data_IF_666127483153
#
_entry.id   IF_666127483153
#
_cell.length_a   1.000
_cell.length_b   1.000
_cell.length_c   1.000
_cell.angle_alpha   90.00
_cell.angle_beta   90.00
_cell.angle_gamma   90.00
#
_symmetry.space_group_name_H-M   'P 1'
#
loop_
_entity.id
_entity.type
_entity.pdbx_description
1 polymer ?
#
# COMPACT_ATOMS: atom_id res chain seq x y z
N UNK A 1 43.44 9.68 -57.69
CA UNK A 1 43.13 8.14 -57.79
C UNK A 1 41.74 8.30 -56.58
N UNK A 2 40.49 8.48 -56.39
CA UNK A 2 39.12 8.55 -55.58
C UNK A 2 38.49 7.06 -55.56
N UNK A 3 38.78 6.36 -54.24
CA UNK A 3 37.44 5.13 -54.17
C UNK A 3 38.01 4.72 -52.60
N UNK A 4 36.68 5.66 -52.20
CA UNK A 4 35.20 4.80 -51.29
C UNK A 4 35.25 4.26 -50.61
N UNK A 5 35.48 4.61 -49.23
CA UNK A 5 35.81 4.38 -47.81
C UNK A 5 33.67 3.61 -47.51
N UNK A 6 33.92 2.11 -47.72
CA UNK A 6 32.49 1.91 -47.36
C UNK A 6 32.08 1.46 -46.31
N UNK A 7 31.35 2.91 -45.18
CA UNK A 7 31.35 2.35 -43.68
C UNK A 7 30.09 1.57 -43.88
N UNK A 8 29.94 0.53 -43.43
CA UNK A 8 29.13 -0.57 -43.16
C UNK A 8 28.33 -0.15 -41.92
N UNK A 9 27.04 0.67 -42.11
CA UNK A 9 26.09 0.93 -41.46
C UNK A 9 25.73 -0.18 -40.56
N UNK A 10 26.37 -0.98 -39.17
CA UNK A 10 25.40 -1.70 -38.45
C UNK A 10 24.50 -1.27 -38.46
N UNK A 11 23.26 -1.35 -39.05
CA UNK A 11 21.79 -1.57 -38.20
C UNK A 11 21.80 -1.82 -37.04
N UNK A 12 21.88 -1.30 -35.61
CA UNK A 12 21.55 -1.67 -34.75
C UNK A 12 20.36 -2.08 -34.46
N UNK A 13 19.84 -3.70 -34.60
CA UNK A 13 18.12 -4.29 -34.38
C UNK A 13 18.09 -3.51 -32.77
N UNK A 14 17.02 -2.25 -32.93
CA UNK A 14 16.57 -1.82 -32.00
C UNK A 14 15.99 -2.82 -31.65
N UNK A 15 16.43 -3.93 -30.24
CA UNK A 15 15.53 -4.31 -29.48
C UNK A 15 14.73 -3.39 -28.44
N UNK A 16 13.36 -3.31 -29.22
CA UNK A 16 12.16 -3.23 -28.91
C UNK A 16 11.52 -4.06 -27.56
N UNK A 17 12.23 -4.23 -26.08
CA UNK A 17 11.82 -4.42 -25.44
C UNK A 17 10.28 -4.40 -24.97
N UNK A 18 9.67 -5.71 -25.43
CA UNK A 18 8.17 -6.02 -25.21
C UNK A 18 7.43 -5.78 -24.02
N UNK A 19 8.28 -5.26 -22.60
CA UNK A 19 7.95 -5.43 -21.38
C UNK A 19 6.62 -4.44 -21.53
N UNK A 20 5.49 -5.38 -21.12
CA UNK A 20 4.13 -4.88 -20.32
C UNK A 20 4.55 -3.93 -19.04
N UNK A 21 3.60 -3.05 -19.04
CA UNK A 21 3.81 -2.43 -18.34
C UNK A 21 3.66 -2.52 -16.87
N UNK A 22 4.37 -2.34 -15.70
CA UNK A 22 4.60 -3.60 -14.40
C UNK A 22 3.41 -2.35 -13.54
N UNK A 23 1.73 -3.76 -13.33
CA UNK A 23 1.14 -2.96 -12.12
C UNK A 23 1.74 -2.69 -10.94
N UNK A 24 1.52 -1.52 -10.31
CA UNK A 24 1.85 -1.35 -9.08
C UNK A 24 0.83 -0.67 -8.27
N UNK A 25 -0.50 -0.65 -9.09
CA UNK A 25 -2.00 -0.23 -8.43
C UNK A 25 -2.20 -0.92 -6.74
N UNK A 26 -1.45 -1.60 -6.77
CA UNK A 26 -1.43 -2.55 -4.90
C UNK A 26 -0.91 -1.81 -4.44
N UNK A 27 0.20 -1.05 -4.90
CA UNK A 27 1.44 -0.73 -4.08
C UNK A 27 0.96 0.61 -3.29
N UNK A 28 0.79 1.09 -2.13
CA UNK A 28 0.69 2.55 -1.58
C UNK A 28 1.81 3.39 -1.94
N UNK A 29 1.64 4.19 -2.95
CA UNK A 29 2.86 5.10 -2.90
C UNK A 29 2.75 6.44 -2.09
N UNK A 30 1.90 6.37 -1.04
CA UNK A 30 2.22 7.31 0.21
C UNK A 30 2.82 6.72 1.51
N UNK A 31 3.22 5.67 1.59
CA UNK A 31 3.42 5.08 2.56
C UNK A 31 4.85 4.92 2.18
N UNK A 32 5.73 5.91 3.42
CA UNK A 32 7.21 5.97 3.71
C UNK A 32 8.16 5.13 3.93
N UNK A 33 7.48 4.14 4.80
CA UNK A 33 8.09 2.71 4.95
C UNK A 33 8.08 1.73 3.75
N UNK A 34 6.79 1.86 2.77
CA UNK A 34 6.91 1.10 2.04
C UNK A 34 7.58 1.41 0.57
N UNK A 35 7.54 2.98 0.51
CA UNK A 35 8.59 3.32 -0.39
C UNK A 35 10.17 3.57 0.26
N UNK A 36 10.42 3.51 1.33
CA UNK A 36 11.57 3.15 1.71
C UNK A 36 12.50 1.69 1.63
N UNK A 37 11.35 0.83 1.55
CA UNK A 37 11.57 -0.63 1.28
C UNK A 37 11.47 -0.38 -0.29
N UNK A 38 11.58 -0.16 -1.21
CA UNK A 38 11.45 -0.58 -2.66
C UNK A 38 12.78 0.85 -2.75
N UNK A 39 13.21 1.88 -2.25
CA UNK A 39 14.56 2.35 -2.38
C UNK A 39 15.16 1.63 -2.48
N UNK A 40 15.70 0.76 -1.14
CA UNK A 40 16.80 -0.48 -0.80
C UNK A 40 16.49 -1.05 -1.91
N UNK A 41 15.50 -1.64 -1.81
CA UNK A 41 15.30 -3.05 -2.87
C UNK A 41 15.92 -2.71 -4.92
N UNK A 42 15.65 -1.31 -5.21
CA UNK A 42 16.29 -0.82 -6.36
C UNK A 42 17.13 -0.56 -6.26
N UNK A 43 17.80 0.32 -5.23
CA UNK A 43 19.43 0.13 -4.84
C UNK A 43 20.17 -1.15 -5.02
N UNK A 44 19.96 -2.22 -4.22
CA UNK A 44 20.07 -3.52 -4.55
C UNK A 44 20.28 -3.96 -5.98
N UNK A 45 18.78 -3.97 -6.40
CA UNK A 45 18.58 -4.97 -8.00
C UNK A 45 19.72 -3.39 -9.22
N UNK A 46 19.46 -2.36 -9.31
CA UNK A 46 20.64 -1.50 -9.65
C UNK A 46 22.55 -2.45 -9.92
N UNK A 47 22.46 -2.50 -8.62
CA UNK A 47 24.09 -3.06 -8.30
C UNK A 47 24.26 -4.30 -8.78
N UNK A 48 23.20 -5.35 -8.80
CA UNK A 48 23.55 -6.75 -8.93
C UNK A 48 22.89 -7.03 -9.93
N UNK A 49 21.57 -6.62 -10.79
CA UNK A 49 20.89 -7.29 -11.87
C UNK A 49 20.95 -6.17 -13.17
N UNK A 50 21.15 -5.05 -12.90
CA UNK A 50 21.60 -3.66 -13.67
C UNK A 50 20.49 -3.35 -13.96
N UNK A 51 18.93 -3.89 -13.78
CA UNK A 51 17.74 -3.11 -13.52
C UNK A 51 17.12 -2.31 -12.02
N UNK A 52 16.73 -1.20 -12.05
CA UNK A 52 16.24 -0.36 -11.00
C UNK A 52 16.12 1.06 -11.61
N UNK A 53 15.67 1.77 -10.72
CA UNK A 53 15.50 3.17 -10.73
C UNK A 53 16.80 4.35 -11.30
N UNK A 54 16.45 5.12 -11.40
CA UNK A 54 17.86 6.06 -11.74
C UNK A 54 18.53 6.51 -10.39
N UNK A 55 19.69 6.57 -10.46
CA UNK A 55 20.68 6.69 -9.25
C UNK A 55 20.09 8.21 -8.40
N UNK A 56 19.62 9.44 -9.61
CA UNK A 56 18.97 10.78 -9.21
C UNK A 56 17.75 10.32 -9.03
N UNK A 57 16.61 9.21 -9.01
CA UNK A 57 15.82 9.29 -8.70
C UNK A 57 15.26 8.57 -7.45
N UNK A 58 16.32 7.74 -7.08
CA UNK A 58 16.77 7.07 -5.73
C UNK A 58 17.11 8.05 -5.09
N UNK A 59 17.99 9.22 -5.60
CA UNK A 59 18.60 10.42 -4.58
C UNK A 59 16.99 11.25 -4.34
N UNK A 60 16.28 11.74 -5.13
CA UNK A 60 15.62 12.64 -4.67
C UNK A 60 14.51 12.52 -3.92
N UNK A 61 14.14 10.85 -3.73
CA UNK A 61 13.40 10.04 -2.83
C UNK A 61 13.85 10.20 -1.70
N UNK A 62 14.85 9.90 -1.72
CA UNK A 62 15.92 9.71 0.18
C UNK A 62 15.88 10.73 0.67
N UNK A 63 16.33 11.60 -0.09
CA UNK A 63 16.26 13.21 -0.05
C UNK A 63 14.69 14.15 0.58
N UNK A 64 13.61 13.70 -0.07
CA UNK A 64 12.68 13.63 -0.12
C UNK A 64 11.73 13.10 1.27
N UNK A 65 12.60 12.55 1.72
CA UNK A 65 11.72 11.61 3.41
C UNK A 65 12.78 11.60 4.07
N UNK A 66 14.63 11.98 4.31
CA UNK A 66 15.31 11.78 5.04
C UNK A 66 14.59 11.79 6.67
N UNK A 67 13.67 12.51 7.07
CA UNK A 67 13.34 13.26 8.21
C UNK A 67 12.32 11.99 8.74
N UNK A 68 11.56 11.26 7.64
CA UNK A 68 11.01 9.92 8.39
C UNK A 68 11.09 9.00 9.01
N UNK A 69 11.04 8.48 10.44
CA UNK A 69 11.32 7.27 11.10
C UNK A 69 10.94 5.86 10.23
N UNK A 70 9.63 6.20 9.70
CA UNK A 70 8.92 5.27 8.93
C UNK A 70 9.67 4.89 7.61
N UNK A 71 9.77 5.65 7.09
CA UNK A 71 11.15 5.40 5.61
C UNK A 71 12.42 4.73 5.88
N UNK A 72 12.62 5.36 7.12
CA UNK A 72 13.99 5.03 7.93
C UNK A 72 14.15 3.16 7.98
N UNK A 73 13.10 2.84 8.67
CA UNK A 73 12.67 1.65 8.97
C UNK A 73 12.62 0.69 7.77
N UNK A 74 11.73 1.07 6.44
CA UNK A 74 11.32 0.55 5.42
C UNK A 74 12.45 0.20 4.65
N UNK A 75 13.98 1.32 4.73
CA UNK A 75 14.85 1.13 4.12
C UNK A 75 15.98 -0.08 4.74
N UNK A 76 16.01 -0.03 6.14
CA UNK A 76 17.17 -0.70 7.19
C UNK A 76 16.61 -2.10 6.46
N UNK A 77 15.41 -2.69 6.34
CA UNK A 77 15.02 -3.69 5.90
C UNK A 77 15.29 -4.55 5.16
N UNK A 78 15.82 -3.69 4.22
CA UNK A 78 16.46 -4.37 3.30
C UNK A 78 18.05 -4.63 3.29
N UNK A 79 18.54 -3.47 3.87
CA UNK A 79 20.29 -3.62 3.86
C UNK A 79 20.90 -4.89 4.47
N UNK A 80 20.22 -6.07 5.11
CA UNK A 80 20.79 -7.15 5.55
C UNK A 80 20.75 -8.06 3.77
N UNK A 81 20.45 -7.70 3.02
CA UNK A 81 20.25 -8.30 1.39
C UNK A 81 21.81 -8.34 0.74
N UNK A 82 22.42 -7.69 0.91
CA UNK A 82 23.63 -7.39 0.84
C UNK A 82 24.95 -8.60 1.40
N UNK A 83 24.69 -9.19 2.09
CA UNK A 83 25.40 -9.91 2.60
C UNK A 83 25.12 -11.57 2.61
N UNK A 84 24.40 -11.96 1.20
CA UNK A 84 24.40 -13.47 1.12
C UNK A 84 23.68 -13.72 -0.47
N UNK A 85 24.54 -14.94 -0.53
CA UNK A 85 24.27 -15.19 -2.01
C UNK A 85 22.97 -15.14 -2.74
N UNK A 86 22.07 -14.28 -2.30
CA UNK A 86 20.72 -14.63 -2.84
C UNK A 86 20.76 -13.25 -4.01
N UNK A 87 21.98 -12.90 -4.63
CA UNK A 87 21.33 -12.51 -5.76
C UNK A 87 20.58 -12.71 -6.64
N UNK A 88 20.94 -13.84 -7.12
CA UNK A 88 19.93 -14.42 -7.84
C UNK A 88 18.30 -14.67 -7.76
N UNK A 89 18.02 -14.07 -6.84
CA UNK A 89 16.06 -14.17 -6.46
C UNK A 89 15.75 -12.78 -6.92
N UNK A 90 16.13 -11.88 -7.13
CA UNK A 90 15.64 -10.39 -7.41
C UNK A 90 14.72 -10.31 -8.23
N UNK A 91 13.61 -10.60 -8.40
CA UNK A 91 12.24 -11.35 -8.98
C UNK A 91 11.54 -9.67 -8.85
N UNK A 92 11.89 -9.09 -8.26
CA UNK A 92 10.89 -7.11 -8.14
C UNK A 92 11.86 -5.93 -8.77
N UNK A 93 12.92 -6.35 -9.28
CA UNK A 93 13.51 -5.21 -10.00
C UNK A 93 12.68 -3.77 -10.76
N UNK A 94 11.90 -4.87 -11.50
CA UNK A 94 11.09 -3.90 -12.67
C UNK A 94 10.08 -2.92 -11.56
N UNK A 95 8.94 -3.78 -10.83
CA UNK A 95 8.04 -3.36 -10.38
C UNK A 95 8.67 -2.04 -9.28
N UNK A 96 9.97 -2.55 -7.91
CA UNK A 96 10.49 -1.25 -7.27
C UNK A 96 11.03 0.09 -8.23
N UNK A 97 11.74 -0.49 -9.84
CA UNK A 97 11.56 1.05 -10.85
C UNK A 97 10.27 1.55 -10.78
N UNK A 98 9.29 1.09 -11.09
CA UNK A 98 8.08 1.61 -11.63
C UNK A 98 7.57 2.44 -10.52
N UNK A 99 7.29 1.59 -8.79
CA UNK A 99 7.25 2.15 -7.83
C UNK A 99 7.58 3.69 -7.44
N UNK A 100 8.86 3.43 -7.46
CA UNK A 100 10.27 5.23 -7.33
C UNK A 100 9.77 5.89 -8.66
N UNK A 101 9.56 5.59 -9.68
CA UNK A 101 9.41 6.40 -10.93
C UNK A 101 8.05 7.31 -10.49
N UNK A 102 6.89 6.65 -10.34
CA UNK A 102 5.47 6.99 -9.61
C UNK A 102 5.63 7.95 -8.62
N UNK A 103 6.28 7.56 -7.38
CA UNK A 103 6.42 8.26 -6.55
C UNK A 103 7.12 9.99 -6.95
N UNK A 104 8.60 9.56 -7.75
CA UNK A 104 8.81 10.89 -8.14
C UNK A 104 8.56 11.69 -8.90
N UNK A 105 7.47 11.23 -10.18
CA UNK A 105 6.66 11.71 -10.91
C UNK A 105 5.15 12.62 -10.25
N UNK A 106 5.25 12.47 -9.24
CA UNK A 106 4.40 12.71 -7.77
C UNK A 106 2.68 11.87 -8.21
N UNK A 107 3.19 10.58 -8.58
CA UNK A 107 1.32 10.12 -8.58
C UNK A 107 1.81 9.52 -7.22
N UNK A 108 0.04 9.02 -6.79
CA UNK A 108 -0.41 8.81 -5.82
C UNK A 108 -1.22 7.39 -6.01
N UNK A 109 -1.07 6.55 -5.04
CA UNK A 109 -1.80 5.69 -5.51
C UNK A 109 -3.37 5.94 -5.53
N UNK A 110 -3.95 5.48 -6.75
CA UNK A 110 -5.31 5.39 -7.42
C UNK A 110 -5.87 4.01 -6.36
N UNK A 111 -5.94 4.24 -4.98
CA UNK A 111 -6.71 3.06 -4.40
C UNK A 111 -8.47 2.70 -5.12
N UNK A 112 -8.49 1.57 -5.03
CA UNK A 112 -10.42 1.01 -5.57
C UNK A 112 -10.76 1.77 -4.41
N UNK A 113 -11.97 2.65 -4.73
CA UNK A 113 -12.74 2.50 -3.74
C UNK A 113 -14.29 1.84 -4.26
N UNK A 114 -14.25 1.27 -3.22
CA UNK A 114 -16.01 -0.05 -3.30
C UNK A 114 -16.16 0.18 -1.76
N UNK A 115 -17.69 0.10 -2.42
CA UNK A 115 -18.59 -0.19 -1.24
C UNK A 115 -18.85 -1.64 -0.37
N UNK A 116 -18.67 -1.23 0.87
CA UNK A 116 -19.39 -2.54 2.32
C UNK A 116 -19.72 -1.84 2.95
N UNK A 117 -20.63 -3.23 3.60
CA UNK A 117 -21.46 -2.83 4.83
C UNK A 117 -20.98 -3.49 6.01
N UNK A 118 -20.43 -2.30 6.80
CA UNK A 118 -19.78 -2.44 8.36
C UNK A 118 -20.68 -2.89 9.20
N UNK A 119 -20.84 -3.82 9.85
CA UNK A 119 -21.83 -4.68 10.94
C UNK A 119 -21.10 -4.80 12.32
N UNK A 120 -21.60 -3.33 12.82
CA UNK A 120 -20.38 -2.91 14.35
C UNK A 120 -21.63 -2.83 15.21
N UNK A 121 -20.85 -3.22 16.12
CA UNK A 121 -21.24 -3.13 17.87
C UNK A 121 -20.30 -2.44 18.94
N UNK A 122 -20.82 -1.16 19.24
CA UNK A 122 -20.17 -0.56 19.88
C UNK A 122 -20.38 0.20 21.54
N UNK A 123 -20.19 -0.25 22.74
CA UNK A 123 -20.79 -0.28 24.09
C UNK A 123 -20.57 1.14 23.92
N UNK A 124 -22.13 1.81 24.71
CA UNK A 124 -21.84 3.52 25.12
C UNK A 124 -22.09 4.15 23.90
N UNK A 125 -21.90 3.40 22.54
CA UNK A 125 -22.30 4.65 21.85
C UNK A 125 -23.28 3.90 20.58
N UNK A 126 -23.94 2.70 20.80
CA UNK A 126 -24.82 2.26 20.13
C UNK A 126 -25.92 1.71 20.62
N UNK A 127 -27.37 1.86 20.57
CA UNK A 127 -28.17 1.35 21.46
C UNK A 127 -28.19 -0.37 20.79
N UNK A 128 -27.92 -0.76 19.86
CA UNK A 128 -27.78 -2.27 19.67
C UNK A 128 -26.66 -2.40 17.81
N UNK A 129 -26.59 -3.22 17.72
CA UNK A 129 -25.47 -3.55 16.61
C UNK A 129 -26.29 -3.13 15.29
N UNK A 130 -25.31 -2.92 14.61
CA UNK A 130 -26.05 -1.68 13.39
C UNK A 130 -25.27 -1.86 12.62
N UNK A 131 -25.63 -1.72 10.98
CA UNK A 131 -25.03 -2.03 9.44
C UNK A 131 -24.49 -0.75 9.14
N UNK A 132 -24.01 -0.20 8.63
CA UNK A 132 -23.36 1.05 8.10
C UNK A 132 -23.00 0.19 6.85
N UNK A 133 -23.43 1.22 5.34
CA UNK A 133 -22.48 1.07 3.97
C UNK A 133 -21.57 2.73 4.48
N UNK A 134 -20.13 2.15 3.97
CA UNK A 134 -19.42 2.69 3.80
C UNK A 134 -18.49 2.13 2.46
N UNK A 135 -17.97 3.34 1.93
CA UNK A 135 -17.05 3.20 1.13
C UNK A 135 -15.50 3.31 1.23
N UNK A 136 -14.84 2.19 0.98
CA UNK A 136 -13.38 1.96 1.49
C UNK A 136 -12.30 2.31 0.21
N UNK A 137 -11.62 3.18 0.30
CA UNK A 137 -10.74 3.20 -0.58
C UNK A 137 -9.47 2.16 -0.16
N UNK A 138 -9.29 0.81 -0.94
CA UNK A 138 -8.35 0.19 -1.08
C UNK A 138 -6.61 0.64 -1.62
N UNK A 139 -5.78 0.59 -0.74
CA UNK A 139 -4.25 0.92 -1.19
C UNK A 139 -3.80 -0.32 -0.97
N UNK A 140 -3.27 -0.85 -1.69
CA UNK A 140 -2.51 -2.58 -0.95
C UNK A 140 -3.24 -3.04 -0.03
N UNK A 141 -2.34 -3.43 0.72
CA UNK A 141 -3.04 -3.99 2.42
C UNK A 141 -3.40 -3.07 2.77
N UNK A 142 -3.95 -1.85 2.89
CA UNK A 142 -4.77 -0.69 3.75
C UNK A 142 -6.06 -0.10 3.27
N UNK A 143 -6.82 -0.36 4.22
CA UNK A 143 -8.28 0.12 3.94
C UNK A 143 -8.30 1.56 4.37
N UNK A 144 -8.70 2.36 3.57
CA UNK A 144 -9.09 3.77 4.44
C UNK A 144 -10.32 4.21 4.19
N UNK A 145 -11.57 4.56 4.91
CA UNK A 145 -12.80 5.32 5.07
C UNK A 145 -13.00 6.22 5.83
N UNK A 146 -13.17 7.62 4.52
CA UNK A 146 -13.39 8.87 4.73
C UNK A 146 -14.65 9.28 5.27
N UNK A 147 -14.88 10.22 6.31
CA UNK A 147 -16.39 10.40 6.31
C UNK A 147 -17.38 9.88 6.42
N UNK A 148 -17.17 8.44 7.31
CA UNK A 148 -18.56 7.61 7.47
C UNK A 148 -19.06 8.25 8.86
N UNK A 149 -20.79 8.27 8.03
CA UNK A 149 -21.34 9.12 8.74
C UNK A 149 -21.89 7.36 9.64
N UNK A 150 -21.50 7.84 11.28
CA UNK A 150 -22.07 6.87 12.24
C UNK A 150 -23.13 7.36 12.90
N UNK A 151 -23.50 6.78 14.45
CA UNK A 151 -24.66 7.78 14.70
C UNK A 151 -24.88 8.37 15.20
N UNK A 152 -25.87 9.61 15.30
CA UNK A 152 -25.70 10.71 15.66
C UNK A 152 -24.74 11.75 15.14
N UNK A 153 -25.19 11.73 13.45
CA UNK A 153 -24.34 12.36 12.64
C UNK A 153 -22.87 12.36 12.88
N UNK A 154 -22.19 11.88 13.90
CA UNK A 154 -21.10 11.73 14.09
C UNK A 154 -20.06 11.72 12.60
N UNK A 155 -19.60 11.92 12.31
CA UNK A 155 -18.27 11.53 10.63
C UNK A 155 -17.10 11.15 11.36
N UNK A 156 -16.48 9.60 10.91
CA UNK A 156 -15.16 8.83 11.75
C UNK A 156 -14.68 8.85 9.96
N UNK A 157 -13.42 8.84 10.21
CA UNK A 157 -12.00 8.42 9.47
C UNK A 157 -11.59 6.60 10.13
N UNK A 158 -11.58 6.13 9.39
CA UNK A 158 -10.68 4.72 9.57
C UNK A 158 -9.88 4.50 8.61
N UNK A 159 -8.90 3.78 9.48
CA UNK A 159 -7.89 3.07 8.73
C UNK A 159 -7.98 1.53 8.99
N UNK A 160 -7.84 0.86 8.11
CA UNK A 160 -7.40 -0.64 8.67
C UNK A 160 -6.23 -1.06 7.89
N UNK A 161 -5.21 -1.36 8.99
CA UNK A 161 -3.57 -1.69 8.04
C UNK A 161 -3.84 -3.73 8.47
N UNK A 162 -3.11 -4.09 6.84
CA UNK A 162 -3.27 -5.87 7.17
C UNK A 162 -1.57 -6.26 7.11
N UNK A 163 -1.04 -7.31 7.53
CA UNK A 163 0.19 -7.93 7.19
C UNK A 163 0.16 -9.28 6.09
N UNK A 164 1.34 -9.42 6.14
CA UNK A 164 1.20 -10.67 5.37
C UNK A 164 0.05 -11.82 5.63
N UNK A 165 -0.02 -12.16 6.80
CA UNK A 165 -0.97 -13.38 7.31
C UNK A 165 -2.56 -12.87 7.22
N UNK A 166 -3.08 -11.89 6.85
CA UNK A 166 -4.35 -11.24 7.12
C UNK A 166 -4.72 -10.82 7.85
N UNK A 167 -3.67 -10.54 9.30
CA UNK A 167 -3.78 -10.21 10.07
C UNK A 167 -3.74 -8.72 10.60
N UNK A 168 -4.05 -7.85 11.14
CA UNK A 168 -3.77 -6.48 11.42
C UNK A 168 -4.10 -5.43 12.16
N UNK A 169 -4.24 -4.61 12.22
CA UNK A 169 -4.45 -2.89 13.19
C UNK A 169 -5.17 -2.44 12.39
N UNK A 170 -6.59 -1.79 13.24
CA UNK A 170 -7.36 -0.54 12.70
C UNK A 170 -7.26 0.72 13.77
N UNK A 171 -7.59 1.59 13.34
CA UNK A 171 -8.10 3.19 13.75
C UNK A 171 -9.36 3.48 13.53
N UNK A 172 -9.63 4.29 14.25
CA UNK A 172 -10.78 5.15 14.07
C UNK A 172 -10.49 6.28 14.64
N UNK A 173 -11.03 7.81 13.59
CA UNK A 173 -11.08 8.62 14.69
C UNK A 173 -12.14 9.84 14.35
N UNK A 174 -12.92 9.72 15.26
CA UNK A 174 -14.70 10.89 14.96
C UNK A 174 -14.04 12.33 14.93
N UNK A 175 -15.39 12.69 14.37
CA UNK A 175 -15.09 14.78 14.27
C UNK A 175 -15.42 15.09 15.75
N UNK A 176 -15.66 14.35 16.73
CA UNK A 176 -16.13 14.80 18.19
C UNK A 176 -15.05 14.25 19.45
N UNK A 177 -13.83 13.52 18.67
CA UNK A 177 -12.41 13.57 18.89
C UNK A 177 -12.50 12.49 19.89
N UNK A 178 -13.45 11.50 19.50
CA UNK A 178 -13.34 9.56 19.97
C UNK A 178 -12.31 9.23 19.23
N UNK A 179 -11.63 8.34 19.53
CA UNK A 179 -10.43 7.48 18.92
C UNK A 179 -10.96 6.16 19.58
N UNK A 180 -10.27 5.52 18.50
CA UNK A 180 -11.10 3.80 18.42
C UNK A 180 -9.58 3.06 18.04
N UNK A 181 -9.16 2.22 18.49
CA UNK A 181 -8.13 0.91 17.88
C UNK A 181 -8.52 -0.27 18.34
N UNK A 182 -7.95 -1.15 17.69
CA UNK A 182 -7.87 -2.97 17.95
C UNK A 182 -7.07 -3.28 16.73
N UNK A 183 -7.81 -4.56 16.89
CA UNK A 183 -7.11 -5.74 16.08
C UNK A 183 -8.10 -6.26 15.06
N UNK A 184 -7.47 -6.53 14.07
CA UNK A 184 -8.53 -7.67 13.15
C UNK A 184 -7.81 -8.47 12.42
N UNK A 185 -8.74 -9.44 11.76
CA UNK A 185 -8.48 -10.64 10.73
C UNK A 185 -9.23 -10.47 9.45
N UNK A 186 -8.50 -10.71 8.02
CA UNK A 186 -9.54 -11.01 7.05
C UNK A 186 -10.57 -12.55 7.41
N UNK A 187 -11.33 -12.51 6.86
CA UNK A 187 -12.22 -13.53 7.19
C UNK A 187 -12.07 -14.70 5.84
N UNK A 188 -11.66 -14.64 4.63
CA UNK A 188 -11.17 -15.13 3.76
C UNK A 188 -10.81 -13.73 2.16
N UNK A 189 -10.10 -14.64 1.02
CA UNK A 189 -9.97 -13.68 -0.07
C UNK A 189 -11.63 -13.62 -0.41
N UNK A 190 -12.03 -12.18 -0.47
CA UNK A 190 -12.69 -11.12 -0.94
C UNK A 190 -13.92 -10.88 0.20
N UNK A 191 -13.96 -11.84 1.01
CA UNK A 191 -15.11 -12.19 2.52
C UNK A 191 -15.28 -11.26 3.03
N UNK A 192 -14.06 -9.77 2.83
CA UNK A 192 -13.76 -8.54 3.81
C UNK A 192 -12.96 -8.99 5.32
N UNK A 193 -13.50 -8.88 6.64
CA UNK A 193 -12.83 -8.59 7.70
C UNK A 193 -13.70 -9.00 8.78
N UNK A 194 -13.28 -9.29 10.11
CA UNK A 194 -13.84 -8.77 11.40
C UNK A 194 -12.61 -8.42 12.31
N UNK A 195 -12.59 -7.70 13.22
CA UNK A 195 -12.28 -6.62 14.21
C UNK A 195 -12.66 -5.92 15.75
N UNK A 196 -11.99 -6.59 16.64
CA UNK A 196 -12.42 -6.03 18.00
C UNK A 196 -11.34 -5.16 18.26
N UNK A 197 -11.77 -4.58 19.52
CA UNK A 197 -11.26 -3.39 19.80
C UNK A 197 -11.63 -2.21 21.44
N UNK A 198 -11.21 -1.38 21.30
CA UNK A 198 -11.81 -0.50 22.33
C UNK A 198 -11.32 1.24 21.93
N UNK A 199 -12.42 2.12 22.23
CA UNK A 199 -12.31 3.64 22.26
C UNK A 199 -11.41 4.24 23.37
N UNK A 200 -11.40 5.82 23.16
CA UNK A 200 -10.54 6.09 24.46
C UNK A 200 -11.51 6.33 25.63
N UNK A 201 -12.73 6.00 25.81
CA UNK A 201 -13.14 5.82 26.89
C UNK A 201 -13.17 4.12 27.38
N UNK A 202 -12.41 3.30 26.83
CA UNK A 202 -12.30 2.01 27.55
C UNK A 202 -13.52 1.05 26.96
N UNK A 203 -14.59 1.97 26.46
CA UNK A 203 -15.46 0.82 25.71
C UNK A 203 -15.39 -0.01 24.46
N UNK A 204 -16.25 -1.12 24.47
CA UNK A 204 -15.65 -2.39 23.77
C UNK A 204 -16.51 -2.25 22.12
N UNK A 205 -15.56 -2.39 21.08
CA UNK A 205 -15.90 -2.34 19.57
C UNK A 205 -15.29 -3.83 18.90
N UNK A 206 -16.76 -4.17 18.38
CA UNK A 206 -16.65 -5.16 17.95
C UNK A 206 -17.39 -4.92 16.29
N UNK A 207 -16.39 -5.79 15.12
CA UNK A 207 -17.04 -5.48 13.49
C UNK A 207 -16.58 -6.67 12.96
N UNK A 208 -17.66 -6.63 11.93
CA UNK A 208 -17.77 -7.19 10.52
C UNK A 208 -17.30 -6.25 9.33
N UNK A 209 -16.77 -6.46 8.47
CA UNK A 209 -16.86 -5.64 7.33
C UNK A 209 -17.23 -6.59 6.25
N UNK A 210 -18.11 -6.37 5.09
CA UNK A 210 -18.95 -7.63 4.08
C UNK A 210 -18.97 -6.38 2.96
N UNK A 211 -18.69 -6.83 1.63
CA UNK A 211 -19.25 -6.35 0.47
C UNK A 211 -20.60 -6.42 0.09
N UNK A 212 -21.29 -7.70 0.89
CA UNK A 212 -22.54 -7.58 0.48
C UNK A 212 -23.48 -7.65 2.27
N UNK A 213 -24.45 -7.54 2.14
CA UNK A 213 -25.68 -6.73 3.52
C UNK A 213 -25.58 -7.84 4.09
N UNK A 214 -25.25 -7.45 5.28
CA UNK A 214 -25.77 -9.48 6.25
C UNK A 214 -27.07 -9.01 6.12
N UNK A 215 -27.39 -10.10 6.19
CA UNK A 215 -28.88 -10.95 6.45
C UNK A 215 -29.97 -10.89 4.89
N UNK A 216 -28.77 -10.73 4.02
CA UNK A 216 -29.56 -10.87 2.44
C UNK A 216 -29.55 -11.45 1.83
N UNK A 217 -28.83 -13.04 2.59
CA UNK A 217 -28.62 -14.21 1.71
C UNK A 217 -30.10 -14.26 0.34
N UNK A 218 -29.38 -14.11 -0.82
CA UNK A 218 -30.38 -14.93 -1.66
C UNK A 218 -30.73 -16.37 -2.30
#
# INVERSE_FOLDING_TARGET
MRYFSIIWIFLLASCASNDKPVDISDVDLNNAYVIGWYVTYSDICRTYNGSGADIKVIHAIKERFKWSDSFKRGYDYNRNYFAYDTVTGLKRCDEAKAVLNAVYNGETSKGAELQYYLDLAWEGLLPAREVFPVKVNEVGRAGHVKSASLIGGKKCDAIFRYDESGQGDWEVTCTDGTKAKGKLQTLSSGNGSKGTGFDSEGNKIDFRITRDRPGTST
#
